data_IF_538613701139
#
_entry.id   IF_538613701139
#
_cell.length_a   1.000
_cell.length_b   1.000
_cell.length_c   1.000
_cell.angle_alpha   90.00
_cell.angle_beta   90.00
_cell.angle_gamma   90.00
#
_symmetry.space_group_name_H-M   'P 1'
#
loop_
_entity.id
_entity.type
_entity.pdbx_description
1 polymer ?
#
# COMPACT_ATOMS: atom_id res chain seq x y z
N UNK A 1 8.06 16.18 -9.64
CA UNK A 1 6.98 17.38 -10.86
C UNK A 1 5.55 16.68 -10.47
N UNK A 2 4.99 18.10 -10.07
CA UNK A 2 3.74 18.14 -9.58
C UNK A 2 2.77 18.04 -11.09
N UNK A 3 1.81 17.27 -10.67
CA UNK A 3 0.66 17.11 -11.88
C UNK A 3 0.50 18.47 -12.92
N UNK A 4 0.10 18.66 -14.18
CA UNK A 4 -0.22 19.96 -15.04
C UNK A 4 -1.22 20.40 -14.20
N UNK A 5 -2.36 18.96 -13.79
CA UNK A 5 -3.37 20.10 -13.44
C UNK A 5 -3.42 20.74 -11.90
N UNK A 6 -2.48 20.62 -11.19
CA UNK A 6 -2.05 21.62 -9.74
C UNK A 6 -1.71 22.69 -10.06
N UNK A 7 -0.60 22.79 -11.44
CA UNK A 7 -0.39 24.33 -11.45
C UNK A 7 -1.20 25.04 -12.40
N UNK A 8 -2.54 24.49 -12.76
CA UNK A 8 -3.35 25.04 -13.14
C UNK A 8 -4.24 25.38 -12.33
N UNK A 9 -4.74 24.91 -11.17
CA UNK A 9 -5.34 25.08 -9.96
C UNK A 9 -4.25 26.34 -8.96
N UNK A 10 -3.18 26.17 -8.91
CA UNK A 10 -2.36 27.21 -8.24
C UNK A 10 -2.51 28.73 -8.89
N UNK A 11 -2.67 28.41 -10.62
CA UNK A 11 -2.40 29.87 -11.41
C UNK A 11 -3.68 30.57 -11.11
N UNK A 12 -4.88 29.68 -10.92
CA UNK A 12 -6.20 29.81 -11.36
C UNK A 12 -6.67 30.77 -9.56
N UNK A 13 -5.67 30.39 -8.80
CA UNK A 13 -5.35 31.04 -7.34
C UNK A 13 -4.84 32.28 -7.06
N UNK A 14 -3.80 31.88 -7.82
CA UNK A 14 -3.26 33.60 -8.14
C UNK A 14 -4.14 34.63 -8.46
N UNK A 15 -4.51 34.13 -9.85
CA UNK A 15 -5.35 35.25 -10.55
C UNK A 15 -6.62 35.76 -9.71
N UNK A 16 -6.95 34.77 -8.82
CA UNK A 16 -8.22 35.24 -8.10
C UNK A 16 -7.98 35.82 -6.90
N UNK A 17 -6.63 36.08 -5.92
CA UNK A 17 -6.13 36.67 -4.95
C UNK A 17 -5.86 37.95 -5.70
N UNK A 18 -5.10 38.14 -6.81
CA UNK A 18 -5.39 39.27 -7.17
C UNK A 18 -6.85 40.28 -7.57
N UNK A 19 -7.05 39.93 -8.21
CA UNK A 19 -9.42 40.53 -8.49
C UNK A 19 -9.44 40.51 -6.71
N UNK A 20 -9.30 39.82 -5.78
CA UNK A 20 -9.84 40.19 -4.82
C UNK A 20 -9.26 40.90 -3.93
N UNK A 21 -8.12 41.21 -4.11
CA UNK A 21 -7.50 42.65 -3.28
C UNK A 21 -7.56 43.73 -3.52
N UNK A 22 -8.24 43.19 -5.57
CA UNK A 22 -8.13 44.91 -5.92
C UNK A 22 -9.51 45.36 -5.56
N UNK A 23 -10.51 44.33 -5.06
CA UNK A 23 -12.02 44.68 -4.53
C UNK A 23 -12.10 44.79 -3.63
N UNK A 24 -10.96 44.71 -2.51
CA UNK A 24 -11.13 44.82 -1.11
C UNK A 24 -11.15 43.58 -0.69
N UNK A 25 -11.59 42.54 -0.99
CA UNK A 25 -12.14 41.10 -0.24
C UNK A 25 -10.71 40.45 0.51
N UNK A 26 -10.88 39.83 1.54
CA UNK A 26 -10.09 39.12 2.12
C UNK A 26 -9.62 38.42 1.78
N UNK A 27 -8.04 37.89 1.61
CA UNK A 27 -7.82 36.50 1.18
C UNK A 27 -7.57 35.75 1.78
N UNK A 28 -7.45 35.75 2.86
CA UNK A 28 -6.99 34.15 4.05
C UNK A 28 -7.30 32.88 3.56
N UNK A 29 -9.01 33.10 3.11
CA UNK A 29 -9.10 31.92 2.98
C UNK A 29 -8.82 31.41 1.45
N UNK A 30 -7.83 31.70 0.58
CA UNK A 30 -7.38 31.91 -0.45
C UNK A 30 -5.97 31.31 -0.39
N UNK A 31 -5.58 31.30 0.80
CA UNK A 31 -4.09 30.47 1.28
C UNK A 31 -4.88 29.65 2.02
N UNK A 32 -5.71 29.39 2.88
CA UNK A 32 -5.69 27.84 3.72
C UNK A 32 -6.29 26.88 2.04
N UNK A 33 -7.08 27.26 1.16
CA UNK A 33 -7.77 26.76 0.00
C UNK A 33 -6.06 26.35 -0.96
N UNK A 34 -5.00 27.09 -1.08
CA UNK A 34 -3.74 26.78 -1.36
C UNK A 34 -3.00 25.68 -0.68
N UNK A 35 -3.20 26.10 1.00
CA UNK A 35 -2.74 24.99 1.77
C UNK A 35 -3.46 23.42 1.38
N UNK A 36 -4.61 23.44 1.39
CA UNK A 36 -5.39 22.37 1.48
C UNK A 36 -4.92 22.13 -0.30
N UNK A 37 -4.66 22.56 -1.49
CA UNK A 37 -4.27 21.85 -2.66
C UNK A 37 -2.59 21.60 -2.45
N UNK A 38 -2.07 22.00 -1.90
CA UNK A 38 -0.63 21.70 -1.69
C UNK A 38 -0.93 20.51 -0.74
N UNK A 39 -1.36 20.10 0.82
CA UNK A 39 -1.33 18.83 0.66
C UNK A 39 -1.88 17.48 0.59
N UNK A 40 -3.27 17.73 -0.38
CA UNK A 40 -3.98 16.91 -0.64
C UNK A 40 -3.24 16.12 -1.98
N UNK A 41 -2.66 17.06 -2.77
CA UNK A 41 -1.80 16.22 -3.37
C UNK A 41 -0.13 16.28 -3.53
N UNK A 42 0.35 16.76 -2.81
CA UNK A 42 1.72 16.50 -1.69
C UNK A 42 1.47 15.17 -1.19
N UNK A 43 0.94 14.71 -0.27
CA UNK A 43 0.62 13.83 0.92
C UNK A 43 0.30 12.26 0.06
N UNK A 44 -0.50 12.26 -1.20
CA UNK A 44 -0.26 10.70 -1.81
C UNK A 44 1.05 10.27 -2.59
N UNK A 45 2.21 10.05 -1.96
CA UNK A 45 3.28 9.52 -2.63
C UNK A 45 2.71 8.43 -3.77
N UNK A 46 3.65 8.78 -4.69
CA UNK A 46 3.31 7.59 -6.09
C UNK A 46 4.56 6.70 -5.49
N UNK A 47 3.94 5.29 -5.12
CA UNK A 47 3.78 4.42 -5.72
C UNK A 47 4.78 3.98 -6.71
N UNK A 48 6.49 3.61 -6.94
CA UNK A 48 6.87 3.18 -8.50
C UNK A 48 6.43 2.07 -9.22
N UNK A 49 5.91 2.30 -10.18
CA UNK A 49 5.00 1.67 -10.94
C UNK A 49 5.46 0.19 -11.09
N UNK A 50 6.82 -0.37 -10.83
CA UNK A 50 7.71 -1.75 -10.98
C UNK A 50 7.16 -2.29 -9.44
N UNK A 51 6.88 -1.52 -8.21
CA UNK A 51 6.35 -2.16 -7.56
C UNK A 51 5.20 -2.48 -7.42
N UNK A 52 4.02 -1.91 -8.49
CA UNK A 52 2.69 -2.30 -7.81
C UNK A 52 2.56 -3.65 -8.61
N UNK A 53 2.96 -3.78 -8.90
CA UNK A 53 2.58 -5.73 -10.12
C UNK A 53 3.01 -6.79 -8.64
N UNK A 54 4.46 -6.23 -8.11
CA UNK A 54 5.22 -6.98 -6.89
C UNK A 54 4.26 -6.66 -5.43
N UNK A 55 3.67 -5.22 -5.35
CA UNK A 55 2.42 -5.67 -4.40
C UNK A 55 1.33 -5.76 -4.33
N UNK A 56 1.01 -6.05 -5.50
CA UNK A 56 -0.20 -7.06 -6.06
C UNK A 56 -0.01 -7.97 -5.52
N UNK A 57 1.04 -8.91 -6.26
CA UNK A 57 1.34 -10.53 -6.24
C UNK A 57 1.52 -10.63 -4.50
N UNK A 58 2.01 -9.93 -3.79
CA UNK A 58 2.20 -10.50 -2.19
C UNK A 58 0.88 -9.98 -1.47
N UNK A 59 0.13 -9.00 -1.69
CA UNK A 59 -0.95 -8.96 -1.04
C UNK A 59 -2.42 -10.04 -2.03
N UNK A 60 -2.41 -10.63 -2.68
CA UNK A 60 -2.91 -11.52 -3.59
C UNK A 60 -2.35 -13.01 -2.61
N UNK A 61 -1.47 -12.94 -2.34
CA UNK A 61 -0.80 -14.47 -1.82
C UNK A 61 -1.17 -14.34 0.03
N UNK A 62 -1.43 -13.26 0.24
CA UNK A 62 -1.44 -13.28 1.64
C UNK A 62 -3.21 -13.21 1.53
N UNK A 63 -4.10 -12.97 0.63
CA UNK A 63 -5.42 -12.80 0.76
C UNK A 63 -5.34 -11.30 1.73
N UNK A 64 -5.24 -10.52 1.12
CA UNK A 64 -5.66 -9.27 2.00
C UNK A 64 -5.36 -8.06 0.74
N UNK A 65 -6.76 -7.13 0.96
CA UNK A 65 -6.08 -6.21 0.08
C UNK A 65 -4.53 -5.67 -0.24
N UNK A 66 -4.55 -4.69 -0.81
CA UNK A 66 -2.91 -4.32 -1.34
C UNK A 66 -2.56 -3.64 -0.48
N UNK A 67 -3.79 -2.26 -0.03
CA UNK A 67 -3.70 -0.83 0.77
C UNK A 67 -3.11 -1.53 2.23
N UNK A 68 -3.92 -2.36 2.59
CA UNK A 68 -3.67 -3.04 3.84
C UNK A 68 -2.04 -3.43 3.94
N UNK A 69 -1.84 -4.39 3.05
CA UNK A 69 -0.56 -4.88 2.81
C UNK A 69 0.57 -3.35 3.30
N UNK A 70 0.47 -2.64 2.82
CA UNK A 70 1.22 -1.34 1.76
C UNK A 70 1.35 -0.55 3.73
N UNK A 71 -0.21 -0.15 4.25
CA UNK A 71 0.20 0.51 5.57
C UNK A 71 0.54 -0.57 6.28
N UNK A 72 0.77 -2.02 6.66
CA UNK A 72 1.99 -2.88 7.18
C UNK A 72 2.98 -2.53 7.46
N UNK A 73 3.36 -2.57 6.10
CA UNK A 73 4.83 -2.55 5.48
C UNK A 73 5.43 -1.07 6.43
N UNK A 74 4.35 0.19 5.91
CA UNK A 74 4.91 1.46 6.34
C UNK A 74 4.78 1.03 7.71
N UNK A 75 3.87 1.10 8.53
CA UNK A 75 3.92 1.34 10.09
C UNK A 75 5.41 0.07 10.55
N UNK A 76 5.46 -1.18 10.07
CA UNK A 76 6.79 -1.60 10.58
C UNK A 76 7.93 -1.17 10.38
N UNK A 77 8.22 -0.42 8.49
CA UNK A 77 9.27 0.42 8.58
C UNK A 77 9.64 1.78 9.20
N UNK A 78 8.49 2.59 9.51
CA UNK A 78 8.97 3.54 10.82
C UNK A 78 8.56 3.46 12.09
N UNK A 79 7.97 1.97 12.29
CA UNK A 79 8.10 1.97 13.90
C UNK A 79 9.50 0.80 14.42
N UNK A 80 9.95 0.18 13.42
CA UNK A 80 11.08 -0.33 13.20
C UNK A 80 11.99 -0.22 12.27
N UNK A 81 13.39 0.46 12.63
CA UNK A 81 14.23 0.12 12.14
C UNK A 81 15.32 -1.13 12.36
N UNK A 82 15.73 -1.54 11.26
CA UNK A 82 16.17 -3.15 11.37
C UNK A 82 15.32 -3.96 11.35
N UNK A 83 15.15 -5.42 10.13
CA UNK A 83 15.03 -6.39 10.67
C UNK A 83 13.54 -6.86 9.25
N UNK A 84 13.97 -6.79 8.31
CA UNK A 84 13.78 -7.79 7.26
C UNK A 84 14.19 -8.88 7.52
N UNK A 85 13.85 -9.68 8.67
CA UNK A 85 14.53 -10.94 8.88
C UNK A 85 13.23 -11.93 9.50
N UNK A 86 12.01 -12.38 9.48
CA UNK A 86 11.33 -13.21 10.06
C UNK A 86 10.79 -14.16 8.47
N UNK A 87 11.31 -15.03 8.68
CA UNK A 87 11.29 -16.99 8.11
C UNK A 87 9.58 -17.06 8.32
N UNK A 88 9.29 -17.55 7.74
CA UNK A 88 7.96 -18.54 6.94
C UNK A 88 7.44 -18.83 7.92
N UNK A 89 6.10 -18.64 8.47
CA UNK A 89 5.16 -19.70 9.59
C UNK A 89 3.91 -19.94 9.37
N UNK A 90 3.55 -20.43 7.73
CA UNK A 90 1.94 -20.48 7.45
C UNK A 90 1.22 -21.95 8.38
N UNK A 91 0.27 -20.98 8.92
CA UNK A 91 -0.77 -22.02 9.74
C UNK A 91 -1.86 -22.27 9.35
N UNK A 92 -1.69 -23.26 8.21
CA UNK A 92 -2.87 -24.34 8.36
C UNK A 92 -2.50 -25.54 7.66
N UNK A 93 -2.34 -26.59 8.12
CA UNK A 93 -1.54 -28.22 7.60
C UNK A 93 -2.42 -28.77 7.04
N UNK A 94 -2.74 -29.16 6.30
CA UNK A 94 -2.74 -30.29 5.20
C UNK A 94 -1.36 -30.58 3.95
N UNK A 95 -0.44 -30.90 4.40
CA UNK A 95 0.29 -31.82 3.46
C UNK A 95 0.02 -32.66 2.59
N UNK A 96 0.60 -32.81 1.59
CA UNK A 96 -0.39 -33.11 -0.08
C UNK A 96 -0.50 -35.14 0.81
N UNK A 97 -1.69 -35.27 0.10
CA UNK A 97 -2.31 -36.81 0.62
C UNK A 97 -0.82 -38.12 -0.82
N UNK A 98 -0.32 -38.65 0.91
CA UNK A 98 0.50 -39.69 0.45
C UNK A 98 -0.87 -41.58 -0.17
N UNK A 99 -0.28 -41.54 -0.82
CA UNK A 99 -1.12 -42.28 -1.55
C UNK A 99 -0.27 -44.03 -1.63
N UNK A 100 -0.96 -44.77 -0.23
CA UNK A 100 0.13 -46.22 -0.03
C UNK A 100 -1.32 -46.95 -0.25
N UNK A 101 -1.25 -47.92 -1.76
CA UNK A 101 -1.47 -49.14 -2.35
C UNK A 101 -0.86 -50.26 -1.83
N UNK A 102 -1.34 -50.95 -1.71
CA UNK A 102 -1.29 -52.56 -1.10
C UNK A 102 0.04 -53.29 -1.66
N UNK A 103 0.32 -54.01 -0.50
CA UNK A 103 0.63 -55.69 -0.24
C UNK A 103 0.99 -56.38 0.47
N UNK A 104 0.47 -57.80 0.24
CA UNK A 104 0.55 -58.75 1.00
C UNK A 104 1.84 -59.83 1.71
N UNK A 105 1.79 -60.00 3.15
CA UNK A 105 2.59 -61.35 3.40
C UNK A 105 2.18 -61.67 4.50
N UNK A 106 1.61 -62.54 5.06
CA UNK A 106 1.53 -64.47 4.67
C UNK A 106 2.36 -64.77 6.24
N UNK A 107 1.96 -65.97 7.02
CA UNK A 107 2.48 -66.42 7.93
C UNK A 107 2.80 -66.53 9.17
N UNK A 108 2.31 -67.70 9.72
CA UNK A 108 1.98 -67.75 11.47
C UNK A 108 3.33 -68.62 11.62
N UNK A 109 3.29 -68.80 13.14
CA UNK A 109 3.66 -70.10 13.82
C UNK A 109 4.12 -69.15 15.29
N UNK A 110 3.88 -70.22 16.17
CA UNK A 110 3.51 -70.88 17.03
C UNK A 110 4.13 -71.63 17.83
N UNK A 111 4.45 -71.50 18.92
CA UNK A 111 4.53 -72.00 20.20
C UNK A 111 4.01 -71.66 21.62
#
# INVERSE_FOLDING_TARGET
>A
MFSKEINRWLRALGIAKILFEDQGYHCLYLDDIEDLIRRRFMYSPRISEDLIPRLYQAAKAKRIPMTTLVNRILEKALNGGDGLEAREIGPDGKGPPVAEENDSHGGGAGK
#
